data_IF_203800945807
#
_entry.id   IF_203800945807
#
_cell.length_a   1.000
_cell.length_b   1.000
_cell.length_c   1.000
_cell.angle_alpha   90.00
_cell.angle_beta   90.00
_cell.angle_gamma   90.00
#
_symmetry.space_group_name_H-M   'P 1'
#
loop_
_entity.id
_entity.type
_entity.pdbx_description
1 polymer ?
#
# COMPACT_ATOMS: atom_id res chain seq x y z
N UNK A 1 -3.09 4.62 -20.92
CA UNK A 1 -4.13 3.60 -19.80
C UNK A 1 -3.35 2.81 -18.84
N UNK A 2 -2.25 1.73 -19.17
CA UNK A 2 -1.79 0.90 -18.25
C UNK A 2 -0.44 1.63 -17.44
N UNK A 3 0.56 2.25 -17.74
CA UNK A 3 1.94 2.78 -17.61
C UNK A 3 1.16 4.26 -17.01
N UNK A 4 0.04 4.93 -17.42
CA UNK A 4 -0.73 5.70 -16.89
C UNK A 4 -1.33 5.82 -15.33
N UNK A 5 -1.41 4.81 -15.18
CA UNK A 5 -1.99 4.66 -13.79
C UNK A 5 -1.01 4.55 -12.72
N UNK A 6 -0.08 3.36 -13.14
CA UNK A 6 1.35 3.16 -12.53
C UNK A 6 2.01 4.68 -11.93
N UNK A 7 2.27 5.55 -13.37
CA UNK A 7 2.54 6.77 -13.16
C UNK A 7 1.84 7.38 -12.25
N UNK A 8 0.67 7.82 -11.96
CA UNK A 8 -0.67 8.20 -11.28
C UNK A 8 -0.04 7.90 -9.62
N UNK A 9 -0.23 6.69 -9.51
CA UNK A 9 -0.23 6.09 -8.06
C UNK A 9 1.41 6.56 -7.37
N UNK A 10 2.91 6.48 -7.99
CA UNK A 10 3.64 7.05 -7.49
C UNK A 10 3.83 8.31 -7.87
N UNK A 11 2.93 9.32 -8.36
CA UNK A 11 2.93 10.70 -8.06
C UNK A 11 2.12 11.31 -6.64
N UNK A 12 0.63 10.15 -6.95
CA UNK A 12 -0.35 10.49 -5.45
C UNK A 12 0.92 9.73 -4.56
N UNK A 13 1.68 8.87 -4.20
CA UNK A 13 2.34 8.12 -3.15
C UNK A 13 3.22 9.27 -2.43
N UNK A 14 4.11 10.00 -3.74
CA UNK A 14 5.15 10.79 -3.60
C UNK A 14 5.23 11.73 -2.55
N UNK A 15 4.93 11.44 -0.82
CA UNK A 15 4.94 12.57 -0.07
C UNK A 15 5.98 12.26 1.49
N UNK A 16 6.45 13.28 1.96
CA UNK A 16 7.43 13.17 2.96
C UNK A 16 6.58 12.29 4.31
N UNK A 17 5.39 13.10 4.38
CA UNK A 17 4.73 12.53 5.67
C UNK A 17 3.94 10.99 5.34
N UNK A 18 4.31 10.77 4.24
CA UNK A 18 3.40 9.48 3.81
C UNK A 18 4.66 8.41 4.07
N UNK A 19 5.75 9.13 3.67
CA UNK A 19 7.06 8.23 4.02
C UNK A 19 7.41 8.19 5.57
N UNK A 20 7.42 9.17 6.13
CA UNK A 20 7.89 8.89 7.55
C UNK A 20 6.45 8.16 8.09
N UNK A 21 5.65 8.14 7.58
CA UNK A 21 4.44 7.17 8.03
C UNK A 21 5.01 5.28 7.91
N UNK A 22 5.61 5.75 6.77
CA UNK A 22 5.97 3.69 6.65
C UNK A 22 7.22 3.49 7.48
N UNK A 23 8.07 4.89 7.79
CA UNK A 23 9.10 4.16 8.80
C UNK A 23 8.46 4.63 9.49
N UNK A 24 7.35 4.79 10.48
CA UNK A 24 6.99 4.65 11.71
C UNK A 24 6.52 3.05 11.53
N UNK A 25 5.45 2.87 10.60
CA UNK A 25 5.26 1.28 10.87
C UNK A 25 6.31 0.16 10.60
N UNK A 26 7.31 0.70 10.07
CA UNK A 26 8.40 -0.39 10.10
C UNK A 26 9.33 -0.60 11.41
N UNK A 27 9.53 0.54 11.93
CA UNK A 27 9.61 0.72 13.41
C UNK A 27 8.74 -0.08 14.61
N UNK A 28 7.62 0.46 14.36
CA UNK A 28 5.97 -0.69 15.29
C UNK A 28 6.15 -2.11 14.67
N UNK A 29 6.20 -2.39 13.63
CA UNK A 29 5.93 -3.87 13.52
C UNK A 29 7.37 -4.76 13.54
N UNK A 30 8.53 -3.83 13.25
CA UNK A 30 10.17 -4.46 13.07
C UNK A 30 10.10 -5.18 11.86
N UNK A 31 8.72 -4.56 10.91
CA UNK A 31 9.37 -5.34 9.32
C UNK A 31 10.14 -4.76 8.73
N UNK A 32 10.76 -4.97 7.63
CA UNK A 32 11.89 -4.49 7.02
C UNK A 32 11.30 -4.22 5.27
N UNK A 33 9.84 -4.14 5.05
CA UNK A 33 9.55 -3.88 3.76
C UNK A 33 8.04 -3.11 4.28
N UNK A 34 7.92 -1.62 3.87
CA UNK A 34 6.82 -1.19 4.24
C UNK A 34 5.91 -0.51 3.35
N UNK A 35 4.96 -0.39 2.04
CA UNK A 35 4.54 0.44 1.67
C UNK A 35 3.36 0.66 1.62
N UNK A 36 2.75 1.89 0.49
CA UNK A 36 1.23 2.40 0.44
C UNK A 36 0.74 1.85 -1.10
N UNK A 37 0.33 1.11 -1.59
CA UNK A 37 -0.37 0.66 -2.87
C UNK A 37 -2.22 0.98 -3.12
N UNK A 38 -1.74 1.75 -4.57
CA UNK A 38 -3.21 1.57 -5.39
C UNK A 38 -3.48 0.25 -5.47
N UNK A 39 -4.67 -0.12 -5.59
CA UNK A 39 -5.59 -1.38 -5.59
C UNK A 39 -6.70 -1.49 -6.38
N UNK A 40 -6.62 -2.06 -8.04
CA UNK A 40 -7.74 -2.14 -8.70
C UNK A 40 -8.46 -3.43 -8.56
N UNK A 41 -9.21 -4.01 -9.61
CA UNK A 41 -9.80 -5.11 -9.89
C UNK A 41 -8.50 -6.55 -9.88
N UNK A 42 -7.90 -5.36 -10.89
CA UNK A 42 -7.10 -6.77 -12.12
C UNK A 42 -5.06 -6.00 -11.42
N UNK A 43 -4.88 -5.17 -10.88
CA UNK A 43 -3.44 -4.60 -10.31
C UNK A 43 -3.49 -4.02 -9.02
N UNK A 44 -2.49 -4.48 -8.33
CA UNK A 44 -1.79 -3.28 -7.67
C UNK A 44 -0.74 -3.54 -7.88
N UNK A 45 -0.54 -1.79 -7.43
CA UNK A 45 0.38 -0.75 -7.95
C UNK A 45 1.09 -0.13 -6.64
N UNK A 46 2.19 -0.03 -6.32
CA UNK A 46 3.13 0.75 -5.43
C UNK A 46 3.19 1.94 -5.28
N UNK A 47 2.42 3.04 -4.59
CA UNK A 47 2.56 3.99 -4.63
C UNK A 47 3.77 4.72 -4.53
N UNK A 48 3.99 4.45 -2.38
CA UNK A 48 4.95 4.61 -2.20
C UNK A 48 5.77 3.60 -1.23
N UNK A 49 7.19 3.45 -1.12
CA UNK A 49 7.98 2.17 -0.70
C UNK A 49 9.14 2.46 0.11
N UNK A 50 9.01 1.86 1.39
CA UNK A 50 10.34 1.80 2.33
C UNK A 50 10.56 0.50 2.51
N UNK A 51 12.04 -0.14 1.88
CA UNK A 51 12.23 -1.21 1.72
C UNK A 51 13.83 -1.50 2.06
N UNK A 52 13.98 -1.72 3.57
CA UNK A 52 14.89 -1.99 4.15
C UNK A 52 15.29 -3.77 3.99
N UNK A 53 15.18 -4.69 3.31
CA UNK A 53 15.54 -6.26 3.05
C UNK A 53 15.63 -5.91 1.62
N UNK A 54 15.91 -5.48 1.07
CA UNK A 54 15.90 -5.52 -0.44
C UNK A 54 14.66 -6.38 -1.67
N UNK A 55 13.85 -6.19 -0.70
CA UNK A 55 12.54 -6.86 -1.33
C UNK A 55 12.02 -6.78 -2.84
N UNK A 56 12.60 -5.73 -3.33
CA UNK A 56 12.85 -4.82 -4.72
C UNK A 56 11.69 -4.61 -5.45
N UNK A 57 10.95 -3.93 -4.82
CA UNK A 57 9.77 -3.50 -5.31
C UNK A 57 9.89 -2.18 -5.27
N UNK A 58 9.75 -1.03 -6.12
CA UNK A 58 10.06 0.26 -6.48
C UNK A 58 8.20 1.48 -7.04
N UNK A 59 8.47 2.57 -6.36
CA UNK A 59 6.89 3.29 -6.47
C UNK A 59 7.32 3.03 -8.39
N UNK A 60 5.43 2.54 -8.72
CA UNK A 60 5.02 2.39 -10.22
C UNK A 60 5.27 1.09 -10.23
N UNK A 61 5.73 -0.08 -9.63
CA UNK A 61 5.89 -1.68 -9.67
C UNK A 61 4.63 -2.03 -9.61
N UNK A 62 3.96 -2.93 -10.65
CA UNK A 62 3.26 -3.55 -10.73
C UNK A 62 3.18 -4.93 -10.26
N UNK A 63 2.15 -6.02 -9.46
CA UNK A 63 1.66 -6.65 -8.81
C UNK A 63 0.52 -7.13 -9.58
N UNK A 64 0.23 -8.86 -10.20
CA UNK A 64 -0.92 -9.16 -10.33
C UNK A 64 -1.71 -9.51 -9.32
N UNK A 65 -2.99 -8.91 -9.59
CA UNK A 65 -3.75 -9.27 -8.19
C UNK A 65 -4.05 -10.70 -7.63
N UNK A 66 -3.90 -11.60 -8.79
CA UNK A 66 -3.89 -13.05 -8.30
C UNK A 66 -3.38 -13.85 -7.58
N UNK A 67 -1.65 -12.70 -7.54
CA UNK A 67 -0.81 -13.23 -6.81
C UNK A 67 -0.68 -12.39 -5.78
N UNK A 68 -1.73 -11.68 -4.83
CA UNK A 68 -2.12 -10.75 -4.44
C UNK A 68 -2.92 -10.99 -3.24
N UNK A 69 -2.35 -10.82 -1.33
CA UNK A 69 -3.42 -10.87 -0.62
C UNK A 69 -4.54 -9.76 -0.48
N UNK A 70 -4.29 -8.80 -0.90
CA UNK A 70 -4.79 -7.90 -1.02
C UNK A 70 -6.32 -7.74 -1.68
N UNK A 71 -6.25 -8.55 -2.69
CA UNK A 71 -7.80 -9.03 -3.33
C UNK A 71 -9.07 -9.13 -2.44
N UNK A 72 -8.40 -9.83 -1.38
CA UNK A 72 -9.42 -10.40 -0.35
C UNK A 72 -9.40 -9.11 0.33
N UNK A 73 -8.67 -8.11 0.50
CA UNK A 73 -9.06 -7.11 1.24
C UNK A 73 -9.79 -6.05 0.66
N UNK A 74 -9.93 -5.69 -0.54
CA UNK A 74 -10.71 -4.89 -1.45
C UNK A 74 -12.40 -5.57 -1.40
N UNK A 75 -12.66 -6.73 -0.93
CA UNK A 75 -14.16 -7.55 -0.81
C UNK A 75 -14.65 -7.34 0.37
N UNK A 76 -14.01 -7.58 1.06
CA UNK A 76 -14.22 -7.77 2.86
C UNK A 76 -13.98 -6.62 3.51
N UNK A 77 -13.43 -5.48 3.16
CA UNK A 77 -12.31 -4.28 3.52
C UNK A 77 -11.98 -4.78 5.20
N UNK A 78 -11.88 -5.70 5.45
CA UNK A 78 -10.76 -6.20 6.80
C UNK A 78 -9.42 -6.56 6.55
N UNK A 79 -8.52 -5.94 7.66
CA UNK A 79 -7.26 -6.61 7.34
C UNK A 79 -6.91 -7.60 7.44
N UNK A 80 -5.30 -8.00 6.70
CA UNK A 80 -5.16 -9.45 7.06
C UNK A 80 -3.87 -9.01 7.87
N UNK A 81 -3.23 -10.12 8.86
CA UNK A 81 -2.36 -9.81 10.10
C UNK A 81 -2.16 -11.51 10.21
N UNK A 82 -0.43 -11.46 9.72
CA UNK A 82 0.44 -13.12 9.61
C UNK A 82 1.27 -12.74 10.58
N UNK A 83 1.95 -12.97 11.89
CA UNK A 83 2.52 -13.20 12.44
C UNK A 83 3.75 -13.77 11.86
N UNK A 84 3.34 -15.50 11.52
CA UNK A 84 4.11 -16.26 11.01
C UNK A 84 3.39 -17.13 9.99
N UNK A 85 4.20 -17.55 8.92
CA UNK A 85 3.19 -17.99 8.00
C UNK A 85 3.02 -19.48 7.90
N UNK A 86 4.76 -20.04 8.38
CA UNK A 86 4.71 -21.36 8.33
C UNK A 86 3.80 -22.27 9.71
N UNK A 87 3.42 -21.33 10.28
CA UNK A 87 2.73 -21.69 11.85
C UNK A 87 1.45 -21.71 11.74
N UNK A 88 0.68 -20.80 11.30
CA UNK A 88 -0.40 -20.21 10.75
C UNK A 88 -0.92 -21.42 9.31
N UNK A 89 -1.65 -21.90 10.30
CA UNK A 89 -2.51 -23.10 9.15
C UNK A 89 -3.65 -22.47 7.99
N UNK A 90 -3.92 -21.53 7.95
CA UNK A 90 -4.51 -20.61 6.93
C UNK A 90 -2.94 -20.38 6.06
N UNK A 91 -2.16 -19.95 6.02
CA UNK A 91 -1.26 -18.98 5.35
C UNK A 91 -0.09 -20.27 4.96
N UNK A 92 0.51 -21.25 5.76
CA UNK A 92 1.60 -22.17 6.32
C UNK A 92 1.61 -23.02 4.35
N UNK A 93 0.60 -23.25 3.40
CA UNK A 93 0.38 -23.67 2.07
C UNK A 93 0.19 -22.26 1.23
N UNK A 94 -0.17 -21.35 1.52
CA UNK A 94 -0.40 -20.48 0.69
C UNK A 94 0.54 -20.38 -0.58
N UNK A 95 0.11 -20.04 -1.79
CA UNK A 95 1.18 -19.64 -2.86
C UNK A 95 1.84 -18.01 -2.83
N UNK A 96 1.19 -17.46 -1.90
CA UNK A 96 1.60 -16.14 -2.18
C UNK A 96 2.63 -15.82 -1.00
N UNK A 97 2.59 -15.89 0.05
CA UNK A 97 3.86 -15.81 0.68
C UNK A 97 5.02 -16.98 0.66
N UNK A 98 5.07 -17.81 -0.05
CA UNK A 98 6.10 -19.20 -0.56
C UNK A 98 6.87 -18.14 -1.96
N UNK A 99 5.86 -17.47 -2.62
CA UNK A 99 6.56 -16.93 -3.98
C UNK A 99 6.94 -15.79 -3.72
N UNK A 100 6.47 -15.08 -2.92
CA UNK A 100 7.52 -14.27 -2.34
C UNK A 100 8.68 -14.41 -1.18
N UNK A 101 8.70 -15.11 -0.58
CA UNK A 101 9.39 -15.61 0.80
C UNK A 101 9.97 -14.96 2.13
N UNK A 102 7.99 -14.29 1.86
CA UNK A 102 8.41 -13.92 3.51
C UNK A 102 7.39 -14.30 4.42
N UNK A 103 7.61 -14.63 5.70
CA UNK A 103 6.85 -15.35 6.70
C UNK A 103 6.45 -14.40 7.81
N UNK A 104 6.03 -13.04 7.62
CA UNK A 104 5.19 -12.24 8.26
C UNK A 104 4.47 -11.45 7.38
N UNK A 105 3.68 -10.29 7.15
CA UNK A 105 2.50 -9.67 6.83
C UNK A 105 1.48 -9.29 7.50
N UNK A 106 1.16 -7.65 6.92
CA UNK A 106 0.11 -7.05 7.65
C UNK A 106 -0.38 -6.30 6.14
N UNK A 107 -1.51 -6.23 5.87
CA UNK A 107 -2.01 -5.25 4.67
C UNK A 107 -3.41 -4.95 5.41
N UNK A 108 -3.65 -3.38 5.77
CA UNK A 108 -4.86 -2.71 5.99
C UNK A 108 -5.33 -1.65 4.97
N UNK A 109 -6.58 -1.77 4.99
CA UNK A 109 -7.44 -0.87 3.57
C UNK A 109 -7.04 0.39 4.52
N UNK A 110 -6.99 1.23 2.81
CA UNK A 110 -6.90 3.08 2.64
C UNK A 110 -7.63 3.34 2.01
N UNK A 111 -8.60 4.01 2.68
CA UNK A 111 -9.76 4.44 2.46
C UNK A 111 -9.67 6.43 2.26
N UNK A 112 -10.18 6.42 1.49
CA UNK A 112 -10.17 8.09 1.00
C UNK A 112 -11.12 8.60 1.78
N UNK A 113 -11.22 10.16 2.20
CA UNK A 113 -11.75 11.15 2.43
C UNK A 113 -13.27 10.93 2.58
N UNK A 114 -13.72 10.45 0.91
CA UNK A 114 -15.02 10.24 0.21
C UNK A 114 -15.36 9.13 0.74
N UNK A 115 -14.78 8.09 1.34
CA UNK A 115 -15.21 6.78 1.95
C UNK A 115 -14.75 5.89 0.56
N UNK A 116 -14.17 6.01 -0.37
CA UNK A 116 -13.87 5.35 -1.40
C UNK A 116 -12.52 4.40 -1.25
N UNK A 117 -12.89 2.80 -1.35
CA UNK A 117 -11.15 2.31 -1.00
C UNK A 117 -10.19 2.23 -2.23
N UNK A 118 -8.87 3.28 -1.91
CA UNK A 118 -7.80 3.24 -2.47
C UNK A 118 -6.69 2.30 -2.81
N UNK A 119 -6.62 1.32 -1.90
CA UNK A 119 -5.63 0.25 -1.86
C UNK A 119 -5.17 -0.15 -0.25
N UNK A 120 -4.19 -0.44 -0.06
CA UNK A 120 -3.84 -0.43 1.31
C UNK A 120 -2.05 -0.10 1.47
N UNK A 121 -2.30 -0.08 2.83
CA UNK A 121 -1.11 -0.05 3.67
C UNK A 121 -0.54 -1.21 4.03
N UNK A 122 0.56 -1.63 3.55
CA UNK A 122 1.50 -3.25 3.85
C UNK A 122 2.57 -3.16 4.82
N UNK A 123 2.75 -3.72 5.09
CA UNK A 123 4.64 -4.18 5.70
C UNK A 123 4.47 -5.84 5.49
N UNK A 124 6.38 -6.13 5.05
CA UNK A 124 6.06 -7.53 5.35
C UNK A 124 7.68 -7.78 5.67
N UNK A 125 7.62 -9.01 6.03
CA UNK A 125 9.04 -9.37 6.14
C UNK A 125 9.88 -10.94 6.28
N UNK A 126 10.66 -11.10 5.91
CA UNK A 126 11.20 -12.82 5.54
C UNK A 126 11.19 -12.95 7.22
N UNK A 127 11.56 -12.51 8.46
CA UNK A 127 11.10 -13.15 9.41
C UNK A 127 10.10 -13.60 9.84
N UNK A 128 9.80 -14.42 10.59
CA UNK A 128 8.10 -13.94 12.19
C UNK A 128 8.01 -12.54 12.11
N UNK A 129 6.95 -12.15 12.89
CA UNK A 129 7.35 -10.97 13.57
C UNK A 129 5.58 -11.09 14.52
N UNK A 130 6.07 -10.68 15.92
CA UNK A 130 4.81 -10.38 16.50
C UNK A 130 3.95 -8.88 16.03
N UNK A 131 2.53 -9.46 15.16
CA UNK A 131 2.41 -7.68 14.86
C UNK A 131 0.67 -7.77 14.95
N UNK A 132 0.30 -9.22 15.61
CA UNK A 132 -1.07 -9.57 16.12
C UNK A 132 -1.93 -8.98 17.48
N UNK A 133 -0.54 -8.55 17.97
CA UNK A 133 -1.24 -7.53 19.45
C UNK A 133 -2.04 -6.69 19.21
N UNK A 134 -3.09 -6.16 20.12
CA UNK A 134 -4.32 -5.18 19.83
C UNK A 134 -3.65 -3.27 19.84
N UNK A 135 -2.51 -3.25 20.63
CA UNK A 135 -1.56 -1.92 20.38
C UNK A 135 -1.24 -2.08 19.14
N UNK A 136 -0.46 -2.79 18.57
CA UNK A 136 0.21 -2.98 17.00
C UNK A 136 -0.69 -2.79 15.85
N UNK A 137 -1.80 -3.25 16.08
CA UNK A 137 -2.90 -3.15 15.43
C UNK A 137 -3.52 -1.80 15.37
N UNK A 138 -4.05 -1.51 16.55
CA UNK A 138 -4.45 -0.01 16.79
C UNK A 138 -3.77 1.05 16.01
N UNK A 139 -2.50 0.79 16.26
CA UNK A 139 -1.28 1.57 15.53
C UNK A 139 -1.80 1.58 14.24
N UNK A 140 -1.27 0.40 13.05
CA UNK A 140 -1.09 0.25 11.96
C UNK A 140 -2.64 0.78 11.08
N UNK A 141 -3.73 0.47 11.99
CA UNK A 141 -4.82 1.14 11.73
C UNK A 141 -5.25 2.89 11.62
N UNK A 142 -4.74 3.66 12.42
CA UNK A 142 -4.28 4.79 12.78
C UNK A 142 -3.15 5.03 11.51
N UNK A 143 -2.32 5.02 10.95
CA UNK A 143 -1.41 5.02 10.41
C UNK A 143 -2.41 4.73 8.46
N UNK A 144 -2.84 3.85 8.53
CA UNK A 144 -4.11 3.85 7.25
C UNK A 144 -4.85 4.69 6.81
N UNK A 145 -5.50 5.14 8.63
CA UNK A 145 -6.17 6.52 7.92
C UNK A 145 -5.48 7.85 7.88
N UNK A 146 -4.48 7.91 8.25
CA UNK A 146 -3.38 8.74 8.05
C UNK A 146 -3.00 8.94 6.40
N UNK A 147 -2.99 8.08 6.26
CA UNK A 147 -2.56 7.94 4.83
C UNK A 147 -3.50 8.30 3.77
N UNK A 148 -4.68 7.26 3.90
CA UNK A 148 -6.44 7.93 3.22
C UNK A 148 -6.11 9.74 3.30
N UNK A 149 -6.00 9.97 4.41
CA UNK A 149 -6.43 11.78 4.71
C UNK A 149 -5.01 12.23 3.23
N UNK A 150 -4.11 11.90 3.85
CA UNK A 150 -2.84 12.17 2.80
C UNK A 150 -3.26 12.07 1.31
N UNK A 151 -3.75 11.26 1.02
CA UNK A 151 -3.66 11.04 -0.46
C UNK A 151 -4.98 11.39 -0.61
N UNK A 152 -6.04 11.73 0.09
CA UNK A 152 -6.84 12.50 -1.02
C UNK A 152 -6.73 13.86 -0.78
N UNK A 153 -6.05 14.51 0.08
CA UNK A 153 -5.61 16.12 -0.21
C UNK A 153 -4.57 16.23 -1.41
N UNK A 154 -3.84 15.09 -1.52
CA UNK A 154 -2.90 14.78 -2.46
C UNK A 154 -3.48 15.07 -3.97
N UNK A 155 -4.33 14.27 -3.96
CA UNK A 155 -5.45 13.46 -5.49
C UNK A 155 -6.00 14.87 -5.45
N UNK A 156 -6.75 15.51 -4.79
CA UNK A 156 -7.53 16.93 -5.24
C UNK A 156 -5.97 17.99 -5.74
N UNK A 157 -5.14 18.19 -4.78
CA UNK A 157 -4.01 19.29 -5.51
C UNK A 157 -3.69 18.84 -6.89
N UNK A 158 -3.54 17.47 -7.28
CA UNK A 158 -2.87 17.20 -8.52
C UNK A 158 -3.58 17.29 -9.59
N UNK A 159 -4.87 17.09 -9.41
CA UNK A 159 -6.24 17.06 -10.19
C UNK A 159 -6.55 18.94 -10.50
N UNK A 160 -6.13 19.84 -9.31
CA UNK A 160 -6.16 21.58 -9.64
C UNK A 160 -5.03 21.72 -10.66
N UNK A 161 -3.68 21.38 -10.07
CA UNK A 161 -2.64 21.52 -11.34
C UNK A 161 -2.92 20.90 -12.36
N UNK A 162 -3.58 20.10 -12.67
CA UNK A 162 -3.50 19.63 -14.15
C UNK A 162 -4.29 20.48 -14.43
N UNK A 163 -5.34 20.17 -14.07
CA UNK A 163 -6.80 21.38 -15.37
C UNK A 163 -6.02 23.04 -15.17
N UNK A 164 -5.22 23.72 -14.31
CA UNK A 164 -4.51 24.79 -14.71
C UNK A 164 -3.58 24.86 -15.34
N UNK A 165 -2.39 23.30 -16.14
CA UNK A 165 -1.93 23.32 -17.24
C UNK A 165 -2.56 23.07 -18.71
N UNK A 166 -3.56 22.72 -18.46
CA UNK A 166 -4.45 22.20 -19.65
C UNK A 166 -5.14 23.32 -20.18
N UNK A 167 -5.80 24.64 -19.08
CA UNK A 167 -6.04 25.79 -19.65
C UNK A 167 -5.61 26.80 -20.19
N UNK A 168 -3.67 26.61 -20.23
CA UNK A 168 -2.94 27.56 -20.63
C UNK A 168 -2.47 26.87 -21.89
N UNK A 169 -3.10 25.94 -22.85
CA UNK A 169 -2.49 25.54 -24.04
C UNK A 169 -3.44 26.52 -24.88
N UNK A 170 -2.42 27.45 -25.34
CA UNK A 170 -3.02 28.64 -26.65
C UNK A 170 -3.68 27.80 -27.91
N UNK A 171 -4.79 27.92 -28.07
CA UNK A 171 -5.73 27.68 -29.59
C UNK A 171 -4.51 27.53 -30.57
N UNK A 172 -3.58 27.16 -31.39
CA UNK A 172 -3.57 27.33 -32.27
C UNK A 172 -4.89 27.57 -33.48
N UNK A 173 -4.18 28.81 -34.28
CA UNK A 173 -5.30 29.19 -35.27
C UNK A 173 -4.84 28.37 -36.66
#
# INVERSE_FOLDING_TARGET
MKKELAMQAAEQGDDDAIRAILTQLCDVTQMGFAAVARVTEDRWIACQVLDKIDFGLEPGAELDMQMTICKEIRQTENYVVIDHVDADIAWQKHPVPIFYGFKSYVSFPVILADGSFYGTLCAIDPAPRLVSEPATIAAIEGFARDVGVLLSARILTIRMTGTAKDARRPQAG
#
